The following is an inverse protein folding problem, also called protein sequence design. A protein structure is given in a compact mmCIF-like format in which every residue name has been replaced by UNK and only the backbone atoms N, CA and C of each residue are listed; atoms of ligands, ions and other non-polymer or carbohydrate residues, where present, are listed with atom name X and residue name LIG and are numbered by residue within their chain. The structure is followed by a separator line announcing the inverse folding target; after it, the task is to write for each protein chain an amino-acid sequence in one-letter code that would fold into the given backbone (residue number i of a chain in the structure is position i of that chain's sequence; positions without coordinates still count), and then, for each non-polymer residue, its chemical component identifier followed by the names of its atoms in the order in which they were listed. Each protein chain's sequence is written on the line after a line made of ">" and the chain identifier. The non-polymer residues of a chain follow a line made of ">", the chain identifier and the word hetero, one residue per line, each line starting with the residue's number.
data_IF_713487473873
#
_entry.id   IF_713487473873
#
_cell.length_a   1.000
_cell.length_b   1.000
_cell.length_c   1.000
_cell.angle_alpha   90.00
_cell.angle_beta   90.00
_cell.angle_gamma   90.00
#
_symmetry.space_group_name_H-M   'P 1'
#
loop_
_entity.id
_entity.type
_entity.pdbx_description
1 polymer ?
#
# COMPACT_ATOMS: atom_id res chain seq x y z
N UNK A 1 -7.06 2.19 9.86
CA UNK A 1 -7.95 3.02 9.96
C UNK A 1 -7.47 3.57 8.61
N UNK A 2 -6.06 3.37 7.44
CA UNK A 2 -6.02 3.48 6.17
C UNK A 2 -7.16 3.24 5.34
N UNK A 3 -7.52 1.65 5.30
CA UNK A 3 -8.98 0.98 4.59
C UNK A 3 -9.99 1.44 4.71
N UNK A 4 -9.98 1.79 6.27
CA UNK A 4 -11.52 2.62 6.45
C UNK A 4 -11.59 3.93 5.37
N UNK A 5 -10.26 4.64 5.39
CA UNK A 5 -10.58 5.89 4.95
C UNK A 5 -10.62 5.81 3.09
N UNK A 6 -9.99 4.92 2.66
CA UNK A 6 -10.48 4.56 1.20
C UNK A 6 -11.88 4.78 0.85
N UNK A 7 -12.86 4.26 2.09
CA UNK A 7 -13.55 3.77 1.74
C UNK A 7 -14.67 5.39 1.81
N UNK A 8 -14.38 5.69 2.93
CA UNK A 8 -14.65 6.78 3.57
C UNK A 8 -14.71 8.07 2.51
N UNK A 9 -12.99 8.55 2.35
CA UNK A 9 -12.88 9.42 1.42
C UNK A 9 -13.47 9.59 -0.41
N UNK A 10 -13.60 8.49 -0.94
CA UNK A 10 -14.14 8.64 -1.74
C UNK A 10 -15.74 8.85 -2.02
N UNK A 11 -16.51 8.52 -1.68
CA UNK A 11 -18.20 9.32 -1.46
C UNK A 11 -18.07 10.98 -0.87
N UNK A 12 -17.33 10.89 -0.03
CA UNK A 12 -17.13 12.18 0.84
C UNK A 12 -16.87 13.83 -0.16
N UNK A 13 -15.73 13.20 -0.81
CA UNK A 13 -15.25 13.76 -1.94
C UNK A 13 -16.28 13.96 -3.39
N UNK A 14 -16.92 13.21 -3.65
CA UNK A 14 -18.37 13.48 -4.83
C UNK A 14 -19.48 14.14 -4.00
N UNK A 15 -19.61 14.49 -2.86
CA UNK A 15 -20.74 15.35 -1.94
C UNK A 15 -20.36 16.37 -1.91
N UNK A 16 -18.91 16.80 -1.55
CA UNK A 16 -18.54 17.70 -0.87
C UNK A 16 -17.42 18.74 -1.52
N UNK A 17 -17.03 18.39 -2.61
CA UNK A 17 -15.86 18.44 -3.97
C UNK A 17 -14.71 17.69 -3.51
N UNK A 18 -13.69 18.91 -3.90
CA UNK A 18 -12.20 17.90 -3.79
C UNK A 18 -11.44 18.91 -2.57
N UNK A 19 -11.61 19.84 -2.51
CA UNK A 19 -10.79 20.51 -2.12
C UNK A 19 -11.10 20.50 -0.54
N UNK A 20 -12.45 20.57 -0.13
CA UNK A 20 -12.56 20.17 1.48
C UNK A 20 -12.75 19.16 2.04
N UNK A 21 -13.17 17.74 1.60
CA UNK A 21 -12.46 16.29 1.81
C UNK A 21 -11.05 16.20 2.63
N UNK A 22 -10.22 17.18 1.20
CA UNK A 22 -8.81 16.96 1.03
C UNK A 22 -8.12 17.75 2.54
N UNK A 23 -8.58 19.47 2.73
CA UNK A 23 -8.31 19.88 3.93
C UNK A 23 -8.62 19.34 4.98
N UNK A 24 -9.42 18.84 5.51
CA UNK A 24 -10.38 18.18 6.60
C UNK A 24 -9.33 16.65 6.86
N UNK A 25 -8.99 16.03 6.26
CA UNK A 25 -8.06 14.79 6.30
C UNK A 25 -7.33 15.35 6.59
N UNK A 26 -6.27 16.31 6.22
CA UNK A 26 -4.86 17.12 6.47
C UNK A 26 -5.13 17.63 7.85
N UNK A 27 -6.22 18.16 8.02
CA UNK A 27 -6.25 18.67 9.37
C UNK A 27 -5.99 17.62 10.46
N UNK A 28 -6.97 16.44 10.67
CA UNK A 28 -7.07 15.00 10.97
C UNK A 28 -5.59 14.64 11.07
N UNK A 29 -4.55 15.22 10.09
CA UNK A 29 -3.88 14.52 10.37
C UNK A 29 -2.07 15.42 11.30
N UNK A 30 -2.12 16.23 10.91
CA UNK A 30 -1.45 17.01 11.42
C UNK A 30 -1.94 17.49 13.24
N UNK A 31 -3.07 17.61 13.48
CA UNK A 31 -3.64 17.50 14.58
C UNK A 31 -3.02 15.92 15.99
N UNK A 32 -3.28 14.97 15.06
CA UNK A 32 -3.18 13.82 15.57
C UNK A 32 -1.33 13.45 15.23
N UNK A 33 -0.70 14.06 14.36
CA UNK A 33 0.59 13.82 14.47
C UNK A 33 1.16 15.01 15.78
N UNK A 34 0.90 16.21 15.95
CA UNK A 34 0.97 17.16 16.98
C UNK A 34 0.88 16.68 18.33
N UNK A 35 -0.14 15.55 18.25
CA UNK A 35 -0.40 14.98 20.06
C UNK A 35 0.45 13.92 20.23
N UNK A 36 0.92 12.82 18.98
CA UNK A 36 1.61 12.02 19.17
C UNK A 36 2.96 12.33 19.49
N UNK A 37 3.44 13.71 19.80
CA UNK A 37 4.68 14.29 20.32
C UNK A 37 4.58 14.70 21.92
N UNK A 38 3.30 14.90 22.41
CA UNK A 38 3.12 15.45 23.48
C UNK A 38 2.89 14.30 24.55
N UNK A 39 1.93 12.89 23.87
CA UNK A 39 1.39 11.92 24.80
C UNK A 39 2.32 10.74 24.86
N UNK A 40 1.98 10.34 26.68
CA UNK A 40 3.02 9.62 26.69
C UNK A 40 2.04 7.92 27.32
N UNK A 41 0.93 8.07 26.97
CA UNK A 41 -0.25 7.08 27.04
C UNK A 41 -0.09 6.19 25.74
N UNK A 42 0.15 4.85 25.79
CA UNK A 42 0.31 3.96 24.59
C UNK A 42 -1.41 4.34 24.15
N UNK A 43 -2.50 4.19 24.84
CA UNK A 43 -3.74 4.01 24.45
C UNK A 43 -4.29 4.81 23.84
N UNK A 44 -4.05 6.33 24.03
CA UNK A 44 -4.05 7.47 23.62
C UNK A 44 -3.45 8.01 22.55
N UNK A 45 -2.33 7.14 22.04
CA UNK A 45 -0.93 6.97 20.83
C UNK A 45 -1.44 6.49 20.02
N UNK A 46 -1.57 5.05 20.47
CA UNK A 46 -2.61 3.87 19.32
C UNK A 46 -4.22 4.73 18.65
N UNK A 47 -4.99 5.87 19.01
CA UNK A 47 -5.95 6.44 19.21
C UNK A 47 -5.61 7.23 18.30
N UNK A 48 -4.65 8.23 18.27
CA UNK A 48 -3.97 9.31 17.60
C UNK A 48 -3.20 8.77 16.09
N UNK A 49 -2.72 7.91 16.02
CA UNK A 49 -2.12 6.88 15.16
C UNK A 49 -3.34 5.90 14.31
N UNK A 50 -4.47 6.05 14.73
CA UNK A 50 -5.72 5.94 14.04
C UNK A 50 -6.34 6.89 12.98
N UNK A 51 -6.38 7.90 13.86
CA UNK A 51 -6.82 9.73 12.92
C UNK A 51 -5.86 10.08 12.43
N UNK A 52 -4.70 9.63 12.63
CA UNK A 52 -3.65 9.89 11.61
C UNK A 52 -3.79 9.61 10.06
N UNK A 53 -3.98 8.27 10.06
CA UNK A 53 -3.75 7.23 8.88
C UNK A 53 -4.96 7.43 8.83
N UNK A 54 -6.11 7.82 9.11
CA UNK A 54 -7.29 8.03 8.83
C UNK A 54 -7.18 10.01 7.82
N UNK A 55 -6.71 10.57 8.35
CA UNK A 55 -6.41 11.81 7.67
C UNK A 55 -5.49 11.54 6.76
N UNK A 56 -4.09 10.55 6.74
CA UNK A 56 -3.52 10.68 5.47
C UNK A 56 -3.91 9.54 4.60
N UNK A 57 -4.60 9.25 4.30
CA UNK A 57 -5.78 8.59 3.69
C UNK A 57 -6.88 9.45 2.48
N UNK A 58 -6.74 10.35 2.76
CA UNK A 58 -7.08 11.36 2.11
C UNK A 58 -6.59 11.96 1.29
N UNK A 59 -5.33 12.41 1.30
CA UNK A 59 -4.40 12.89 0.44
C UNK A 59 -4.28 11.91 -1.34
N UNK A 60 -4.28 11.05 -0.59
CA UNK A 60 -4.26 9.82 -1.66
C UNK A 60 -5.28 9.28 -2.55
N UNK A 61 -6.67 9.48 -1.86
CA UNK A 61 -7.64 8.88 -2.34
C UNK A 61 -8.74 10.64 -3.28
N UNK A 62 -8.04 11.41 -2.63
CA UNK A 62 -8.40 13.09 -3.42
C UNK A 62 -7.77 12.99 -4.22
N UNK A 63 -6.30 13.52 -4.31
CA UNK A 63 -5.07 12.86 -5.78
C UNK A 63 -5.46 12.18 -7.04
N UNK A 64 -5.81 11.35 -6.31
CA UNK A 64 -6.57 10.33 -7.94
C UNK A 64 -7.86 10.94 -8.23
N UNK A 65 -8.78 11.23 -7.94
CA UNK A 65 -9.73 11.94 -8.32
C UNK A 65 -10.11 13.11 -9.18
N UNK A 66 -8.67 14.36 -8.60
CA UNK A 66 -8.38 15.30 -9.00
C UNK A 66 -7.64 15.22 -10.38
N UNK A 67 -6.72 14.09 -10.55
CA UNK A 67 -6.06 13.47 -11.66
C UNK A 67 -7.15 13.08 -13.01
N UNK A 68 -8.34 12.55 -12.60
CA UNK A 68 -9.55 12.34 -13.49
C UNK A 68 -10.09 13.43 -13.58
N UNK A 69 -10.48 14.24 -12.86
CA UNK A 69 -11.29 15.01 -13.07
C UNK A 69 -10.76 16.42 -13.81
N UNK A 70 -9.07 16.62 -13.70
CA UNK A 70 -8.81 17.65 -14.61
C UNK A 70 -7.89 17.41 -15.71
N UNK A 71 -7.39 15.85 -16.11
CA UNK A 71 -6.99 15.56 -17.12
C UNK A 71 -7.67 14.71 -18.00
N UNK A 72 -7.55 14.67 -18.92
CA UNK A 72 -8.22 13.57 -20.64
C UNK A 72 -7.02 12.16 -19.88
N UNK A 73 -7.35 10.79 -20.49
CA UNK A 73 -7.43 9.67 -20.10
C UNK A 73 -5.37 9.35 -20.25
N UNK A 74 -5.51 9.95 -21.42
CA UNK A 74 -4.10 9.98 -21.55
C UNK A 74 -2.80 10.37 -20.92
N UNK A 75 -3.19 11.93 -20.61
CA UNK A 75 -2.63 12.89 -19.50
C UNK A 75 -2.18 12.25 -18.05
N UNK A 76 -3.38 12.01 -17.87
CA UNK A 76 -4.31 11.42 -16.87
C UNK A 76 -2.85 9.71 -16.29
N UNK A 77 -2.55 9.27 -16.84
CA UNK A 77 -1.83 8.00 -17.42
C UNK A 77 -0.62 8.63 -16.79
N UNK A 78 0.09 9.23 -17.71
CA UNK A 78 1.75 9.86 -17.29
C UNK A 78 1.20 10.26 -15.62
N UNK A 79 0.26 11.17 -15.27
CA UNK A 79 0.35 11.75 -13.96
C UNK A 79 0.57 10.53 -12.68
N UNK A 80 -0.61 9.32 -13.11
CA UNK A 80 -0.55 8.21 -12.22
C UNK A 80 0.55 7.53 -12.00
N UNK A 81 1.37 7.40 -13.72
CA UNK A 81 2.94 6.88 -13.27
C UNK A 81 3.41 7.23 -12.84
N UNK A 82 3.55 8.85 -12.69
CA UNK A 82 4.45 9.93 -11.95
C UNK A 82 4.36 9.36 -9.81
N UNK A 83 2.84 9.65 -9.67
CA UNK A 83 2.04 9.50 -8.39
C UNK A 83 2.55 8.10 -8.01
N UNK A 84 2.86 6.75 -8.95
CA UNK A 84 3.52 5.34 -8.49
C UNK A 84 4.48 5.95 -8.44
N UNK A 85 5.40 6.74 -8.80
CA UNK A 85 7.13 6.31 -8.24
C UNK A 85 7.19 7.50 -6.98
N UNK A 86 6.27 8.19 -6.87
CA UNK A 86 6.22 8.69 -5.79
C UNK A 86 6.02 7.80 -4.13
N UNK A 87 4.89 7.40 -4.63
CA UNK A 87 4.34 6.40 -3.88
C UNK A 87 5.27 4.74 -3.33
N UNK A 88 6.01 4.82 -4.48
CA UNK A 88 7.07 3.78 -4.07
C UNK A 88 8.85 4.39 -3.45
N UNK A 89 9.16 5.34 -3.66
CA UNK A 89 9.90 6.13 -3.44
C UNK A 89 9.79 6.88 -1.83
N UNK A 90 8.01 6.76 -1.21
CA UNK A 90 8.00 6.83 0.04
C UNK A 90 8.63 5.75 0.89
N UNK A 91 8.16 4.89 1.08
CA UNK A 91 8.25 3.80 1.70
C UNK A 91 10.19 3.49 1.89
N UNK A 92 10.54 3.58 0.63
CA UNK A 92 12.03 3.53 0.71
C UNK A 92 12.94 4.26 1.35
N UNK A 93 12.43 5.61 1.50
CA UNK A 93 13.15 6.51 1.83
C UNK A 93 12.71 6.95 3.33
N UNK A 94 11.87 6.63 3.71
CA UNK A 94 11.21 6.90 5.18
C UNK A 94 11.99 6.23 6.65
N UNK A 95 12.70 4.54 5.96
CA UNK A 95 13.05 4.17 7.16
C UNK A 95 14.77 4.96 7.50
N UNK A 96 15.36 5.09 6.35
CA UNK A 96 16.62 5.66 5.97
C UNK A 96 16.27 7.25 6.54
N UNK A 97 15.83 7.85 6.13
CA UNK A 97 15.45 9.56 7.02
C UNK A 97 14.69 8.89 8.45
N UNK A 98 14.04 7.94 8.97
CA UNK A 98 13.98 7.67 10.15
C UNK A 98 15.03 7.38 10.86
N UNK A 99 15.61 6.38 10.77
CA UNK A 99 17.22 5.91 11.78
C UNK A 99 17.97 7.37 11.17
N UNK A 100 18.05 8.29 10.43
CA UNK A 100 19.02 9.39 10.68
C UNK A 100 18.32 10.23 12.07
N UNK A 101 17.20 10.31 11.89
CA UNK A 101 16.52 11.12 12.75
C UNK A 101 16.30 10.77 14.54
N UNK A 102 16.78 9.34 14.13
CA UNK A 102 17.10 8.84 15.78
C UNK A 102 18.00 9.02 16.48
N UNK A 103 19.37 8.88 15.37
CA UNK A 103 21.16 8.77 15.54
C UNK A 103 21.11 10.19 15.96
N UNK A 104 20.21 11.75 15.82
CA UNK A 104 20.67 13.21 16.16
C UNK A 104 19.76 13.30 17.25
N UNK A 105 18.40 12.98 17.35
CA UNK A 105 16.93 13.10 17.76
C UNK A 105 16.56 12.23 18.59
N UNK A 106 15.38 12.54 19.28
CA UNK A 106 14.85 11.46 19.98
C UNK A 106 13.53 10.70 19.25
N UNK A 107 12.85 9.95 18.92
CA UNK A 107 11.58 9.59 18.37
C UNK A 107 10.63 10.30 17.98
N UNK A 108 10.35 11.62 19.00
CA UNK A 108 9.43 12.76 19.13
C UNK A 108 9.78 13.68 17.55
N UNK A 109 10.82 13.52 17.59
CA UNK A 109 11.23 14.14 16.06
C UNK A 109 10.66 14.06 14.74
N UNK A 110 10.20 12.44 14.98
CA UNK A 110 9.42 12.24 13.45
C UNK A 110 8.30 12.27 13.44
N UNK A 111 7.57 12.20 14.67
CA UNK A 111 6.35 13.12 14.42
C UNK A 111 6.07 14.70 14.67
N UNK A 112 7.33 15.21 14.88
CA UNK A 112 7.31 16.46 14.35
C UNK A 112 7.86 16.96 13.10
N UNK A 113 8.26 15.80 12.57
CA UNK A 113 8.44 15.96 10.90
C UNK A 113 7.04 15.71 10.51
N UNK A 114 6.16 14.80 10.68
CA UNK A 114 4.91 14.30 9.98
C UNK A 114 4.04 15.86 10.18
N UNK A 115 3.96 16.25 11.44
CA UNK A 115 3.72 17.58 11.66
C UNK A 115 3.48 19.00 10.77
N UNK A 116 5.14 18.82 10.54
CA UNK A 116 5.52 19.84 10.27
C UNK A 116 5.29 19.70 8.03
N UNK A 117 5.20 18.78 7.99
CA UNK A 117 5.15 18.18 6.32
C UNK A 117 3.43 18.42 6.56
N UNK A 118 2.93 17.99 6.71
CA UNK A 118 1.37 18.24 7.10
C UNK A 118 1.00 19.39 7.15
N UNK A 119 1.64 20.52 7.89
CA UNK A 119 1.16 21.79 7.54
C UNK A 119 1.59 22.34 6.49
N UNK A 120 2.59 22.20 5.82
CA UNK A 120 3.48 22.42 4.21
C UNK A 120 1.97 22.04 3.09
N UNK A 121 1.86 20.69 3.72
CA UNK A 121 0.56 20.15 2.59
C UNK A 121 -0.55 21.16 2.74
N UNK A 122 -0.93 20.97 3.86
CA UNK A 122 -1.95 22.14 4.63
C UNK A 122 -2.08 23.55 3.57
N UNK A 123 -0.94 24.07 3.42
CA UNK A 123 -0.95 25.54 3.08
C UNK A 123 -0.88 25.52 1.35
N UNK A 124 -0.27 23.77 1.04
CA UNK A 124 -0.46 24.10 -0.55
C UNK A 124 -1.62 24.11 -0.89
N UNK A 125 -2.50 23.08 -0.25
CA UNK A 125 -3.42 22.72 -0.64
C UNK A 125 -4.92 23.90 -0.52
N UNK A 126 -4.50 24.81 0.81
CA UNK A 126 -5.77 25.74 0.74
C UNK A 126 -5.53 26.81 -0.08
N UNK A 127 -4.03 27.24 -0.14
CA UNK A 127 -3.47 28.46 -1.27
C UNK A 127 -3.36 27.65 -3.03
N UNK A 128 -3.27 26.45 -2.78
CA UNK A 128 -2.62 26.29 -4.36
C UNK A 128 -3.74 25.37 -5.01
N UNK A 129 -4.43 24.61 -4.17
CA UNK A 129 -5.43 24.31 -5.02
C UNK A 129 -6.98 24.47 -5.24
N UNK A 130 -7.46 24.67 -6.45
CA UNK A 130 -8.62 25.14 -6.84
C UNK A 130 -9.83 24.08 -6.95
N UNK A 131 -11.02 23.93 -6.28
CA UNK A 131 -11.84 23.17 -6.60
C UNK A 131 -11.88 22.38 -7.79
N UNK A 132 -11.73 20.96 -7.74
CA UNK A 132 -11.54 20.70 -8.96
C UNK A 132 -12.76 19.96 -9.76
N UNK A 133 -13.92 20.05 -9.44
CA UNK A 133 -14.98 19.58 -9.40
C UNK A 133 -16.47 20.24 -8.45
N UNK A 134 -16.83 21.49 -9.10
CA UNK A 134 -17.38 22.70 -8.48
C UNK A 134 -19.01 21.76 -9.04
N UNK A 135 -19.37 21.38 -9.68
CA UNK A 135 -20.56 20.73 -10.31
C UNK A 135 -20.33 19.22 -9.82
N UNK A 136 -20.20 18.98 -8.79
CA UNK A 136 -20.76 18.04 -7.87
C UNK A 136 -21.10 18.26 -6.29
N UNK A 137 -21.09 19.57 -6.25
CA UNK A 137 -21.65 20.22 -5.50
C UNK A 137 -23.19 20.07 -4.94
N UNK A 138 -23.51 19.79 -6.02
CA UNK A 138 -25.08 19.78 -6.46
C UNK A 138 -25.49 18.63 -6.42
N UNK A 139 -24.54 17.42 -6.50
CA UNK A 139 -25.44 15.59 -6.65
C UNK A 139 -25.38 15.52 -5.29
N UNK A 140 -26.98 15.23 -6.13
CA UNK A 140 -27.54 14.14 -4.39
C UNK A 140 -27.02 12.69 -4.23
N UNK A 141 -26.25 12.55 -3.30
CA UNK A 141 -25.53 11.54 -3.10
C UNK A 141 -26.61 10.42 -2.68
N UNK A 142 -27.19 9.38 -3.48
CA UNK A 142 -28.09 8.50 -2.95
C UNK A 142 -26.83 6.96 -2.63
N UNK A 143 -26.82 6.74 -1.36
CA UNK A 143 -26.58 5.77 -0.97
C UNK A 143 -26.66 5.09 -1.16
N UNK A 144 -27.84 4.51 -2.17
CA UNK A 144 -28.82 3.20 -2.75
C UNK A 144 -28.01 3.08 -3.71
N UNK A 145 -27.33 4.02 -5.22
CA UNK A 145 -26.15 3.97 -5.66
C UNK A 145 -25.05 3.43 -5.52
N UNK A 146 -24.69 4.00 -4.44
CA UNK A 146 -23.56 3.64 -4.34
C UNK A 146 -23.36 2.65 -3.74
N UNK A 147 -23.94 1.85 -3.10
CA UNK A 147 -24.61 0.25 -2.46
C UNK A 147 -24.49 -0.37 -3.13
N UNK A 148 -25.08 0.08 -4.97
CA UNK A 148 -25.73 -0.99 -6.04
C UNK A 148 -24.12 -1.35 -6.58
N UNK A 149 -23.57 0.01 -6.82
CA UNK A 149 -21.79 0.38 -7.52
C UNK A 149 -21.01 -0.57 -6.40
N UNK A 150 -20.63 -0.99 -5.53
CA UNK A 150 -20.09 -1.34 -4.58
C UNK A 150 -20.55 -3.07 -4.61
N UNK A 151 -21.43 -3.12 -4.76
CA UNK A 151 -22.40 -5.09 -4.69
C UNK A 151 -22.16 -5.26 -6.11
N UNK A 152 -21.95 -4.65 -7.41
CA UNK A 152 -21.80 -4.63 -8.69
C UNK A 152 -20.23 -5.30 -8.70
N UNK A 153 -19.27 -4.25 -8.62
CA UNK A 153 -17.44 -4.41 -8.35
C UNK A 153 -17.66 -5.89 -7.44
N UNK A 154 -17.87 -6.48 -6.31
CA UNK A 154 -17.66 -7.11 -5.42
C UNK A 154 -18.50 -8.63 -6.08
N UNK A 155 -19.28 -8.40 -7.20
CA UNK A 155 -19.64 -9.80 -7.69
C UNK A 155 -18.93 -9.62 -9.19
N UNK A 156 -17.87 -9.49 -9.34
CA UNK A 156 -16.69 -9.84 -10.08
C UNK A 156 -15.95 -10.93 -9.79
N UNK A 157 -16.04 -11.96 -9.97
CA UNK A 157 -15.19 -13.10 -9.77
C UNK A 157 -13.63 -12.79 -10.56
N UNK A 158 -13.12 -12.32 -11.26
CA UNK A 158 -12.01 -11.94 -12.08
C UNK A 158 -11.41 -10.83 -11.24
N UNK A 159 -12.23 -9.75 -11.18
CA UNK A 159 -11.41 -8.52 -10.24
C UNK A 159 -11.42 -8.89 -8.87
N UNK A 160 -12.11 -9.52 -8.07
CA UNK A 160 -11.59 -10.46 -6.90
C UNK A 160 -10.68 -11.10 -6.79
N UNK A 161 -10.32 -12.04 -7.74
CA UNK A 161 -8.85 -12.58 -8.37
C UNK A 161 -7.76 -11.94 -8.29
N UNK A 162 -7.40 -10.61 -9.14
CA UNK A 162 -6.85 -10.40 -9.16
C UNK A 162 -6.63 -9.34 -7.87
N UNK A 163 -7.86 -8.59 -7.18
CA UNK A 163 -7.75 -7.80 -5.94
C UNK A 163 -7.11 -8.41 -4.70
N UNK A 164 -7.58 -9.86 -4.53
CA UNK A 164 -7.02 -10.79 -3.60
C UNK A 164 -5.61 -11.61 -4.06
N UNK A 165 -5.07 -11.32 -5.21
CA UNK A 165 -3.63 -11.58 -5.45
C UNK A 165 -2.71 -10.23 -4.98
N UNK A 166 -2.98 -8.69 -5.45
CA UNK A 166 -2.31 -7.85 -4.96
C UNK A 166 -2.70 -7.62 -3.66
N UNK A 167 -3.65 -7.82 -3.16
CA UNK A 167 -4.12 -7.47 -1.27
C UNK A 167 -3.03 -8.97 -0.49
N UNK A 168 -2.78 -10.26 -0.79
CA UNK A 168 -2.04 -10.92 -0.72
C UNK A 168 -0.49 -10.77 -0.53
N UNK A 169 -0.15 -10.50 -1.78
CA UNK A 169 1.27 -9.88 -2.20
C UNK A 169 1.79 -8.57 -1.29
N UNK A 170 0.98 -7.93 -0.90
CA UNK A 170 0.82 -6.13 -0.35
C UNK A 170 0.80 -6.92 1.14
N UNK A 171 0.29 -7.57 1.93
CA UNK A 171 0.30 -8.33 3.18
C UNK A 171 1.96 -9.09 3.55
N UNK A 172 2.17 -9.76 2.44
CA UNK A 172 3.72 -10.16 2.37
C UNK A 172 4.54 -9.03 2.82
N UNK A 173 4.61 -8.13 2.01
CA UNK A 173 5.57 -7.04 2.22
C UNK A 173 5.33 -6.25 3.37
N UNK A 174 3.92 -5.95 4.11
CA UNK A 174 3.61 -5.76 5.43
C UNK A 174 3.75 -6.55 6.64
N UNK A 175 4.09 -7.90 6.40
CA UNK A 175 4.64 -9.66 7.38
C UNK A 175 6.03 -9.18 7.41
N UNK A 176 7.17 -8.38 6.61
CA UNK A 176 8.41 -8.42 6.66
C UNK A 176 8.23 -6.53 6.99
N UNK A 177 7.67 -5.57 7.09
CA UNK A 177 7.74 -4.62 7.44
C UNK A 177 7.72 -4.50 9.28
N UNK A 178 6.55 -5.37 9.50
CA UNK A 178 6.29 -5.53 10.70
C UNK A 178 7.72 -6.29 11.77
N UNK A 179 7.93 -7.80 11.05
CA UNK A 179 8.50 -8.92 11.86
C UNK A 179 9.78 -8.52 11.38
N UNK A 180 10.59 -7.78 10.47
CA UNK A 180 12.29 -7.55 9.87
C UNK A 180 12.99 -7.18 11.18
N UNK A 181 12.56 -5.98 11.79
CA UNK A 181 13.12 -5.14 12.53
C UNK A 181 13.62 -6.14 14.00
N UNK A 182 13.01 -6.89 14.28
CA UNK A 182 13.63 -7.61 15.38
C UNK A 182 14.08 -9.22 14.56
N UNK A 183 13.79 -9.36 13.91
CA UNK A 183 14.56 -10.59 13.27
C UNK A 183 16.35 -10.32 13.11
N UNK A 184 16.04 -9.03 12.31
CA UNK A 184 17.43 -8.92 11.78
C UNK A 184 18.33 -7.88 12.91
N UNK A 185 17.64 -7.25 13.91
CA UNK A 185 19.00 -6.88 14.82
C UNK A 185 19.06 -7.67 16.20
N UNK A 186 17.80 -8.23 16.70
CA UNK A 186 17.87 -9.50 17.88
C UNK A 186 18.31 -10.70 17.11
N UNK A 187 17.79 -11.55 16.07
CA UNK A 187 18.08 -12.44 15.67
C UNK A 187 20.05 -12.49 15.14
N UNK A 188 19.67 -11.76 13.53
CA UNK A 188 21.17 -11.47 13.22
C UNK A 188 21.77 -10.82 13.84
N UNK A 189 21.70 -9.76 15.05
CA UNK A 189 22.56 -9.07 15.32
C UNK A 189 23.35 -8.10 14.57
N UNK A 190 22.30 -7.66 13.18
CA UNK A 190 22.67 -6.43 13.15
C UNK A 190 22.30 -4.89 13.60
N UNK A 191 23.70 -3.66 13.33
CA UNK A 191 22.54 -2.96 13.64
C UNK A 191 21.41 -2.06 13.17
N UNK A 192 21.45 -0.89 14.12
CA UNK A 192 20.21 -0.26 13.01
C UNK A 192 20.29 0.40 11.77
N UNK A 193 21.60 1.11 11.76
CA UNK A 193 22.75 1.27 10.24
C UNK A 193 22.04 0.38 9.35
N UNK A 194 22.74 -0.64 9.47
CA UNK A 194 22.68 -1.99 8.93
C UNK A 194 21.35 -2.46 7.96
N UNK A 195 20.64 -2.77 9.21
CA UNK A 195 19.31 -3.17 9.37
C UNK A 195 18.88 -2.15 7.99
N UNK A 196 18.79 -0.60 8.20
CA UNK A 196 18.42 0.53 7.24
C UNK A 196 18.96 0.59 5.83
N UNK A 197 19.74 0.20 5.54
CA UNK A 197 20.41 0.09 4.71
C UNK A 197 19.77 -1.54 3.94
N UNK A 198 19.81 -2.48 4.57
CA UNK A 198 19.31 -3.51 3.62
C UNK A 198 17.54 -3.26 3.40
N UNK A 199 16.83 -2.60 4.05
CA UNK A 199 15.21 -2.00 3.99
C UNK A 199 15.62 -1.77 2.93
N UNK A 200 16.61 -0.23 2.84
CA UNK A 200 16.61 0.77 1.65
C UNK A 200 17.19 -0.10 0.46
N UNK A 201 17.91 -1.37 0.19
CA UNK A 201 18.46 -2.19 -1.15
C UNK A 201 16.94 -2.72 -1.42
N UNK A 202 15.61 -3.16 -0.52
CA UNK A 202 14.76 -4.04 -0.98
C UNK A 202 13.94 -2.97 -1.56
N UNK A 203 13.34 -1.51 -0.86
CA UNK A 203 12.87 -0.75 -1.39
C UNK A 203 13.61 -0.11 -2.82
N UNK A 204 14.55 -0.56 -3.16
CA UNK A 204 15.77 -0.39 -4.61
C UNK A 204 15.15 -1.37 -5.19
N UNK A 205 14.52 -2.50 -5.02
CA UNK A 205 14.52 -3.88 -5.75
C UNK A 205 13.41 -3.72 -6.31
N UNK A 206 11.91 -3.26 -5.41
CA UNK A 206 10.67 -2.29 -5.60
C UNK A 206 10.70 -2.16 -6.90
N UNK A 207 11.46 -0.48 -6.92
CA UNK A 207 11.54 0.56 -7.58
C UNK A 207 12.10 -0.22 -9.37
N UNK A 208 13.26 -0.59 -9.02
CA UNK A 208 14.05 -1.02 -10.41
C UNK A 208 12.99 -2.06 -11.18
N UNK A 209 12.24 -2.84 -10.69
CA UNK A 209 11.14 -4.00 -11.08
C UNK A 209 10.26 -3.22 -11.44
N UNK A 210 9.96 -1.94 -10.96
CA UNK A 210 8.41 -1.54 -11.36
C UNK A 210 8.86 -0.66 -12.92
N UNK A 211 10.45 0.05 -12.58
CA UNK A 211 10.32 0.91 -13.96
C UNK A 211 10.79 -0.28 -15.09
N UNK A 212 11.55 -1.61 -14.81
CA UNK A 212 11.40 -2.82 -15.92
C UNK A 212 10.47 -3.18 -16.27
N UNK A 213 8.86 -3.28 -15.23
CA UNK A 213 7.64 -3.61 -15.94
C UNK A 213 7.02 -2.51 -16.32
N UNK A 214 7.86 -1.25 -15.75
CA UNK A 214 6.89 -0.35 -17.41
C UNK A 214 7.35 -0.19 -18.80
N UNK A 215 8.38 -1.22 -19.14
CA UNK A 215 8.89 -1.10 -20.31
C UNK A 215 8.65 -2.11 -20.60
N UNK A 216 7.97 -3.77 -20.41
CA UNK A 216 7.62 -5.12 -20.10
C UNK A 216 6.33 -4.79 -20.65
N UNK A 217 5.55 -4.09 -20.55
CA UNK A 217 3.65 -4.29 -20.31
C UNK A 217 3.70 -3.39 -21.89
N UNK A 218 4.84 -3.02 -22.67
CA UNK A 218 4.31 -2.54 -24.01
C UNK A 218 4.58 -3.52 -24.83
N UNK A 219 5.81 -4.90 -24.12
CA UNK A 219 6.04 -6.21 -25.30
C UNK A 219 5.06 -7.09 -24.86
N UNK A 220 4.81 -7.26 -23.53
CA UNK A 220 3.99 -8.76 -23.53
C UNK A 220 2.97 -8.13 -22.26
N UNK A 221 1.64 -9.15 -22.28
CA UNK A 221 0.36 -8.64 -21.97
C UNK A 221 1.07 -8.93 -19.88
N UNK A 222 0.02 -8.12 -19.43
CA UNK A 222 0.00 -7.82 -18.04
C UNK A 222 -0.04 -9.15 -17.23
N UNK A 223 -1.20 -10.48 -17.71
CA UNK A 223 -1.21 -11.68 -17.33
C UNK A 223 -0.20 -12.43 -17.32
N UNK A 224 0.94 -12.33 -18.34
CA UNK A 224 2.26 -13.26 -18.49
C UNK A 224 3.21 -13.03 -17.59
N UNK A 225 3.21 -11.34 -17.54
CA UNK A 225 4.30 -10.33 -16.56
C UNK A 225 3.73 -11.06 -14.97
N UNK A 226 2.70 -11.09 -14.63
CA UNK A 226 1.80 -11.48 -13.13
C UNK A 226 1.93 -12.64 -12.96
N UNK A 227 1.82 -13.50 -14.23
CA UNK A 227 1.71 -14.89 -13.32
C UNK A 227 3.47 -15.40 -13.65
N UNK A 228 3.97 -15.00 -14.04
CA UNK A 228 6.01 -15.27 -13.88
C UNK A 228 5.99 -14.70 -12.07
N UNK A 229 6.04 -13.51 -12.08
CA UNK A 229 6.28 -12.78 -10.95
C UNK A 229 5.60 -13.48 -9.80
N UNK A 230 4.67 -13.75 -9.28
CA UNK A 230 4.37 -14.42 -8.68
C UNK A 230 4.79 -15.81 -8.81
N UNK A 231 5.05 -16.77 -9.53
CA UNK A 231 5.77 -17.97 -9.06
C UNK A 231 7.32 -17.50 -8.69
N UNK A 232 8.02 -16.57 -9.45
CA UNK A 232 9.02 -16.10 -8.52
C UNK A 232 9.10 -16.21 -7.25
N UNK A 233 8.04 -15.19 -6.96
CA UNK A 233 7.76 -14.64 -5.41
C UNK A 233 7.26 -15.79 -4.60
N UNK A 234 6.64 -16.85 -4.99
CA UNK A 234 6.73 -17.79 -4.11
C UNK A 234 7.56 -18.74 -4.24
N UNK A 235 8.61 -19.15 -5.10
CA UNK A 235 10.25 -19.82 -5.31
C UNK A 235 11.09 -19.23 -4.17
N UNK A 236 10.93 -17.83 -3.73
CA UNK A 236 11.75 -17.35 -3.24
C UNK A 236 11.54 -16.89 -1.56
N UNK A 237 9.67 -16.98 -1.54
CA UNK A 237 9.13 -17.43 -0.33
C UNK A 237 9.54 -19.09 0.31
N UNK A 238 9.64 -19.36 -0.37
CA UNK A 238 9.93 -20.67 -0.34
C UNK A 238 11.25 -21.27 -0.02
N UNK A 239 12.13 -20.49 -0.72
CA UNK A 239 13.36 -20.50 -0.14
C UNK A 239 13.52 -19.91 1.29
N UNK A 240 13.17 -18.96 1.68
CA UNK A 240 13.01 -18.26 2.48
C UNK A 240 12.86 -18.79 3.72
N UNK A 241 11.75 -19.58 3.66
CA UNK A 241 10.99 -21.15 4.71
C UNK A 241 12.02 -21.77 4.73
N UNK A 242 12.66 -22.34 3.71
CA UNK A 242 13.32 -23.33 4.12
C UNK A 242 14.92 -23.00 4.71
N UNK A 243 15.51 -21.93 4.26
CA UNK A 243 16.53 -21.26 4.94
C UNK A 243 15.79 -21.09 6.39
N UNK A 244 14.92 -21.08 6.79
CA UNK A 244 14.46 -20.10 7.90
C UNK A 244 14.27 -21.47 9.08
N UNK A 245 14.48 -22.43 8.56
CA UNK A 245 14.21 -23.75 9.40
C UNK A 245 15.17 -24.87 9.26
N UNK A 246 16.14 -24.66 8.03
CA UNK A 246 16.98 -25.84 8.37
C UNK A 246 18.44 -25.24 8.84
N UNK A 247 18.95 -23.96 8.17
CA UNK A 247 20.31 -23.28 8.61
C UNK A 247 19.82 -21.70 7.97
N UNK A 248 19.37 -21.30 9.01
CA UNK A 248 19.54 -19.47 8.89
C UNK A 248 20.61 -18.83 8.57
N UNK A 249 21.09 -18.73 7.40
CA UNK A 249 21.82 -17.62 7.01
C UNK A 249 21.16 -16.50 6.38
N UNK A 250 22.22 -15.15 7.17
CA UNK A 250 21.58 -13.69 6.50
C UNK A 250 21.50 -13.47 5.16
N UNK A 251 22.46 -13.93 4.81
CA UNK A 251 22.60 -13.64 3.13
C UNK A 251 21.43 -14.11 2.00
N UNK A 252 21.36 -15.63 2.61
CA UNK A 252 20.11 -16.21 2.04
C UNK A 252 18.85 -15.52 2.12
N UNK A 253 18.92 -15.16 3.26
CA UNK A 253 17.50 -14.20 3.63
C UNK A 253 17.12 -13.49 3.17
N UNK A 254 18.53 -12.69 3.25
CA UNK A 254 18.32 -10.85 2.78
C UNK A 254 17.77 -11.49 1.46
N UNK A 255 18.25 -12.00 0.11
CA UNK A 255 18.42 -12.55 -0.65
C UNK A 255 16.89 -12.60 -1.12
N UNK A 256 16.27 -13.65 -0.55
CA UNK A 256 15.14 -13.76 -0.34
C UNK A 256 14.07 -13.20 -0.55
N UNK A 257 14.04 -12.08 0.78
CA UNK A 257 12.96 -11.08 0.71
C UNK A 257 12.89 -9.85 -0.30
N UNK A 258 14.61 -9.88 -0.80
CA UNK A 258 14.83 -8.94 -1.88
C UNK A 258 14.34 -9.06 -2.89
N UNK A 259 14.46 -10.60 -3.56
CA UNK A 259 13.78 -11.00 -4.51
C UNK A 259 11.92 -10.74 -4.37
N UNK A 260 11.56 -11.33 -3.17
CA UNK A 260 9.86 -11.19 -2.99
C UNK A 260 9.57 -9.51 -2.93
N UNK A 261 10.34 -8.72 -2.23
CA UNK A 261 9.71 -7.45 -2.55
C UNK A 261 9.82 -6.78 -4.27
N UNK A 262 11.30 -7.31 -4.41
CA UNK A 262 11.30 -6.61 -6.23
C UNK A 262 9.96 -7.31 -6.66
N UNK A 263 9.42 -8.46 -6.43
CA UNK A 263 8.47 -8.96 -7.43
C UNK A 263 6.91 -8.28 -7.37
N UNK A 264 7.21 -7.44 -6.44
CA UNK A 264 5.78 -6.56 -5.46
C UNK A 264 6.07 -5.45 -7.39
N UNK A 265 7.19 -5.08 -7.65
CA UNK A 265 6.95 -3.94 -8.82
C UNK A 265 6.51 -4.57 -9.58
N UNK A 266 6.44 -5.80 -10.52
CA UNK A 266 5.65 -6.73 -11.10
C UNK A 266 4.26 -6.75 -10.86
N UNK A 267 4.21 -7.25 -9.71
CA UNK A 267 2.55 -7.55 -9.29
C UNK A 267 1.72 -6.95 -9.00
N UNK A 268 2.10 -5.50 -8.19
CA UNK A 268 1.01 -4.52 -7.62
C UNK A 268 0.40 -4.01 -9.62
N UNK A 269 1.70 -3.37 -10.11
CA UNK A 269 0.66 -2.46 -11.06
C UNK A 269 -0.16 -3.44 -11.98
N UNK A 270 0.31 -4.60 -12.64
CA UNK A 270 -0.54 -5.78 -13.70
C UNK A 270 -1.63 -5.49 -12.94
N UNK A 271 -1.78 -6.70 -11.35
CA UNK A 271 -2.87 -6.75 -11.14
C UNK A 271 -3.98 -5.41 -10.82
N UNK A 272 -3.58 -4.25 -10.39
CA UNK A 272 -4.49 -3.18 -10.76
C UNK A 272 -5.01 -3.13 -12.00
N UNK A 273 -3.79 -3.11 -13.01
CA UNK A 273 -4.54 -2.70 -14.43
C UNK A 273 -5.80 -3.54 -14.40
N UNK A 274 -5.40 -5.10 -14.51
CA UNK A 274 -6.07 -6.35 -15.10
C UNK A 274 -7.06 -6.39 -14.05
N UNK A 275 -7.30 -5.70 -12.65
CA UNK A 275 -8.56 -5.10 -12.26
C UNK A 275 -9.54 -4.10 -12.85
N UNK A 276 -9.03 -3.10 -12.81
CA UNK A 276 -9.45 -1.97 -13.18
C UNK A 276 -10.17 -2.33 -14.68
N UNK A 277 -9.61 -2.64 -15.56
CA UNK A 277 -9.66 -2.68 -17.02
C UNK A 277 -11.46 -3.09 -17.26
N UNK A 278 -12.07 -3.83 -16.32
CA UNK A 278 -13.47 -4.28 -16.55
C UNK A 278 -14.34 -3.02 -16.15
N UNK A 279 -13.79 -1.58 -15.52
CA UNK A 279 -14.54 -0.84 -14.64
C UNK A 279 -14.50 0.58 -15.00
N UNK A 280 -14.48 1.03 -16.10
CA UNK A 280 -14.52 1.87 -16.88
C UNK A 280 -15.40 2.95 -15.80
N UNK A 281 -16.90 2.83 -16.01
CA UNK A 281 -17.87 3.68 -15.25
C UNK A 281 -17.67 3.39 -13.72
N UNK A 282 -17.27 2.68 -13.32
CA UNK A 282 -17.46 2.44 -11.83
C UNK A 282 -15.71 2.86 -11.25
N UNK A 283 -14.66 3.60 -11.54
CA UNK A 283 -13.43 2.81 -11.83
C UNK A 283 -13.32 3.41 -10.17
N UNK A 284 -13.99 4.67 -9.59
CA UNK A 284 -13.77 5.09 -8.44
C UNK A 284 -14.34 4.07 -7.12
N UNK A 285 -15.34 3.63 -7.56
CA UNK A 285 -15.53 2.46 -6.77
C UNK A 285 -14.27 1.00 -6.90
N UNK A 286 -14.25 1.04 -7.60
CA UNK A 286 -13.32 -0.32 -7.92
C UNK A 286 -12.10 -0.22 -6.75
N UNK A 287 -11.25 0.53 -7.92
CA UNK A 287 -10.51 1.50 -7.07
C UNK A 287 -10.73 1.32 -5.17
N UNK A 288 -11.57 2.36 -5.10
CA UNK A 288 -11.64 2.15 -3.43
C UNK A 288 -12.11 0.54 -2.52
N UNK A 289 -12.96 -0.13 -3.27
CA UNK A 289 -12.68 -1.56 -2.95
C UNK A 289 -11.03 -2.46 -2.69
N UNK A 290 -10.36 -2.02 -4.01
CA UNK A 290 -8.98 -2.58 -4.41
C UNK A 290 -7.67 -2.07 -3.23
N UNK A 291 -8.15 -1.10 -3.10
CA UNK A 291 -7.11 -0.23 -1.81
C UNK A 291 -7.89 -0.64 -0.60
N UNK A 292 -9.20 -0.33 -0.25
CA UNK A 292 -9.85 -1.26 0.73
C UNK A 292 -9.17 -2.93 1.51
N UNK A 293 -9.46 -3.00 0.52
CA UNK A 293 -9.03 -5.01 0.75
C UNK A 293 -7.14 -5.39 1.02
N UNK A 294 -6.43 -4.52 -0.06
CA UNK A 294 -5.12 -4.45 0.22
C UNK A 294 -4.92 -3.77 1.56
N UNK A 295 -5.27 -2.37 2.37
CA UNK A 295 -4.38 -1.81 3.25
C UNK A 295 -5.40 -3.21 4.39
N UNK A 296 -6.62 -3.66 4.60
CA UNK A 296 -7.28 -4.52 5.36
C UNK A 296 -6.51 -5.74 5.65
N UNK A 297 -6.48 -6.69 4.64
CA UNK A 297 -5.86 -7.77 4.38
C UNK A 297 -4.18 -7.53 4.85
N UNK A 298 -3.71 -6.56 4.39
CA UNK A 298 -2.01 -6.22 4.96
C UNK A 298 -2.19 -5.52 6.58
N UNK A 299 -3.10 -4.87 7.03
CA UNK A 299 -3.06 -4.76 8.62
C UNK A 299 -3.91 -6.29 9.45
N UNK A 300 -4.05 -6.58 8.70
CA UNK A 300 -4.41 -8.17 9.25
C UNK A 300 -3.75 -8.97 9.75
N UNK A 301 -2.43 -9.12 8.56
CA UNK A 301 -1.37 -9.98 8.36
C UNK A 301 -0.12 -8.97 9.67
N UNK A 302 0.11 -7.93 9.51
CA UNK A 302 0.79 -7.23 10.14
C UNK A 302 0.07 -7.83 11.65
N UNK A 303 -0.80 -7.11 12.21
CA UNK A 303 -1.32 -8.16 13.56
C UNK A 303 -0.92 -9.57 13.75
N UNK A 304 -1.51 -10.20 13.10
CA UNK A 304 -0.98 -11.59 13.32
C UNK A 304 0.77 -11.97 14.01
N UNK A 305 1.65 -10.96 12.58
CA UNK A 305 2.85 -11.70 13.55
C UNK A 305 3.62 -10.91 13.65
N UNK A 306 2.40 -9.58 14.83
CA UNK A 306 2.72 -8.83 15.97
C UNK A 306 2.20 -9.50 17.11
N UNK A 307 1.16 -10.58 16.96
CA UNK A 307 0.43 -11.13 17.89
C UNK A 307 1.30 -12.46 18.29
N UNK A 308 1.66 -13.19 17.38
CA UNK A 308 2.75 -14.35 17.23
C UNK A 308 4.64 -13.69 18.11
N UNK A 309 4.75 -12.51 18.28
CA UNK A 309 5.90 -12.69 18.78
C UNK A 309 7.21 -12.90 17.98
N UNK A 310 6.91 -12.20 16.48
CA UNK A 310 7.83 -12.60 15.38
C UNK A 310 9.53 -12.29 15.69
N UNK A 311 9.95 -12.76 16.97
CA UNK A 311 11.09 -12.45 17.32
C UNK A 311 12.12 -13.82 16.75
N UNK A 312 11.83 -14.69 15.78
CA UNK A 312 12.50 -15.62 14.55
C UNK A 312 11.99 -15.48 13.53
N UNK A 313 13.07 -16.18 12.73
CA UNK A 313 13.12 -16.19 10.98
C UNK A 313 11.75 -16.89 10.47
N UNK A 314 11.30 -17.96 11.47
CA UNK A 314 10.79 -18.90 11.11
C UNK A 314 9.26 -18.44 11.17
N UNK A 315 9.07 -17.24 11.99
CA UNK A 315 7.27 -16.93 12.07
C UNK A 315 7.48 -15.78 10.71
N UNK A 316 7.88 -14.94 10.24
CA UNK A 316 8.11 -14.06 9.25
C UNK A 316 7.95 -14.91 8.22
N UNK A 317 8.85 -16.05 7.82
CA UNK A 317 8.73 -16.63 6.66
C UNK A 317 8.05 -17.72 6.28
N UNK A 318 7.24 -17.95 7.24
CA UNK A 318 5.85 -18.69 7.49
C UNK A 318 4.85 -18.31 6.87
N UNK A 319 4.83 -16.56 7.39
CA UNK A 319 3.82 -15.65 7.16
C UNK A 319 3.67 -15.31 6.01
N UNK A 320 5.14 -15.04 5.08
CA UNK A 320 5.15 -14.38 4.05
C UNK A 320 4.99 -15.29 2.79
N UNK A 321 5.97 -17.01 3.18
CA UNK A 321 5.29 -17.95 2.02
C UNK A 321 3.87 -18.68 2.62
N UNK A 322 3.03 -18.28 3.26
CA UNK A 322 1.57 -18.41 3.49
C UNK A 322 0.72 -17.30 2.72
N UNK A 323 0.97 -16.15 2.35
CA UNK A 323 0.37 -15.00 2.10
C UNK A 323 0.52 -15.31 0.29
N UNK A 324 1.89 -15.97 -0.03
CA UNK A 324 2.21 -15.95 -1.30
C UNK A 324 1.62 -17.13 -1.98
N UNK A 325 1.95 -18.46 -1.24
CA UNK A 325 1.12 -19.45 -1.31
C UNK A 325 -0.58 -19.45 -1.81
N UNK A 326 -1.57 -18.95 -1.49
CA UNK A 326 -2.47 -18.51 -0.94
C UNK A 326 -2.74 -17.21 -2.71
N UNK A 327 -1.88 -16.16 -2.90
CA UNK A 327 -2.15 -16.04 -3.97
C UNK A 327 -2.27 -16.34 -5.25
N UNK A 328 -0.95 -16.93 -5.28
CA UNK A 328 -0.44 -18.25 -6.10
C UNK A 328 -2.11 -19.03 -6.54
N UNK A 329 -2.42 -19.28 -5.63
CA UNK A 329 -3.63 -21.02 -5.52
C UNK A 329 -4.78 -19.71 -6.08
N UNK A 330 -5.17 -18.79 -5.41
CA UNK A 330 -6.46 -17.98 -6.02
C UNK A 330 -6.28 -17.34 -7.50
N UNK A 331 -4.47 -17.14 -7.91
CA UNK A 331 -4.43 -16.80 -9.37
C UNK A 331 -4.87 -17.83 -10.47
N UNK A 332 -4.47 -18.99 -9.64
CA UNK A 332 -4.04 -20.56 -10.88
C UNK A 332 -5.80 -21.02 -11.03
N UNK A 333 -6.48 -20.88 -10.01
CA UNK A 333 -8.06 -20.74 -9.86
C UNK A 333 -8.82 -20.22 -10.65
N UNK A 334 -8.42 -19.31 -10.39
CA UNK A 334 -9.52 -18.19 -10.99
C UNK A 334 -9.17 -18.19 -12.20
N UNK A 335 -8.08 -18.48 -12.71
CA UNK A 335 -7.69 -18.57 -14.81
C UNK A 335 -8.27 -19.55 -15.19
N UNK A 336 -8.30 -21.28 -14.27
CA UNK A 336 -9.18 -22.11 -14.90
C UNK A 336 -10.82 -21.83 -15.06
N UNK A 337 -11.53 -20.80 -14.63
CA UNK A 337 -12.89 -20.56 -14.54
C UNK A 337 -13.09 -19.25 -15.65
N UNK A 338 -12.85 -19.43 -16.81
CA UNK A 338 -13.29 -18.30 -17.83
C UNK A 338 -14.91 -18.05 -18.18
N UNK A 339 -15.37 -19.17 -17.35
CA UNK A 339 -17.19 -18.61 -17.44
C UNK A 339 -17.88 -17.83 -16.52
N UNK A 340 -17.31 -16.19 -16.79
CA UNK A 340 -17.87 -15.34 -16.47
C UNK A 340 -18.33 -14.51 -17.64
N UNK A 341 -18.69 -15.22 -18.22
CA UNK A 341 -19.46 -14.18 -19.66
C UNK A 341 -20.58 -13.57 -18.75
N UNK A 342 -20.86 -12.24 -19.58
CA UNK A 342 -21.79 -11.18 -19.12
C UNK A 342 -23.37 -11.99 -19.35
#
# INVERSE_FOLDING_TARGET
>A
AFALGQLIYGPLSDIFGRKIPALVGIFFFIVSSLFCVIIDNIYAFIALRFFEALGGCAGVVIARAIVNDLFEIKEAAGIFALMMVFSSLAPMLSPTFGSFLLEYFSWHSIFTTLFALGILLFLMILFGLKESAPHLKNKKFSHKEAMKSYKFVLKDKRFLTYVFCAALALAAMFAYITGSSFVFTEFFDLSEQQFGMLFGANALGFVICANINARLVRKFESEKILSKALMIMFVSTLILLINAFLYPNLFLFEASIFTSIAMLGFIAPNTTTLAMARFKEHSGTASAVLGFIQFALAGLISSVVSALDANTPIILACVMCACVLVANMIYFLGKKNPKGKI
#
